data_IF_952883721438
#
_entry.id   IF_952883721438
#
_cell.length_a   1.000
_cell.length_b   1.000
_cell.length_c   1.000
_cell.angle_alpha   90.00
_cell.angle_beta   90.00
_cell.angle_gamma   90.00
#
_symmetry.space_group_name_H-M   'P 1'
#
loop_
_entity.id
_entity.type
_entity.pdbx_description
1 polymer ?
#
# COMPACT_ATOMS: atom_id res chain seq x y z
N UNK A 1 57.90 -13.29 -50.61
CA UNK A 1 58.70 -13.06 -49.67
C UNK A 1 57.27 -13.02 -48.34
N UNK A 2 57.33 -13.74 -47.44
CA UNK A 2 56.50 -14.04 -46.35
C UNK A 2 56.32 -13.17 -45.39
N UNK A 3 55.78 -12.07 -44.96
CA UNK A 3 55.51 -10.86 -43.95
C UNK A 3 55.47 -11.94 -42.74
N UNK A 4 56.76 -11.63 -41.90
CA UNK A 4 57.08 -12.14 -40.44
C UNK A 4 55.38 -11.63 -39.20
N UNK A 5 54.68 -11.96 -39.00
CA UNK A 5 53.33 -11.92 -38.13
C UNK A 5 54.05 -11.96 -36.82
N UNK A 6 54.54 -10.52 -36.20
CA UNK A 6 54.71 -10.32 -34.77
C UNK A 6 53.80 -10.95 -33.67
N UNK A 7 54.31 -12.40 -33.22
CA UNK A 7 53.18 -12.64 -31.70
C UNK A 7 53.24 -11.72 -30.62
N UNK A 8 52.58 -11.03 -30.41
CA UNK A 8 52.54 -10.35 -29.06
C UNK A 8 51.79 -10.85 -27.98
N UNK A 9 52.42 -12.11 -26.92
CA UNK A 9 52.64 -12.49 -26.21
C UNK A 9 51.50 -11.38 -25.15
N UNK A 10 50.42 -12.28 -24.49
CA UNK A 10 49.79 -11.14 -23.45
C UNK A 10 50.39 -11.40 -22.29
N UNK A 11 50.38 -9.99 -21.57
CA UNK A 11 51.74 -10.13 -20.33
C UNK A 11 50.56 -10.51 -19.33
N UNK A 12 51.48 -11.53 -18.56
CA UNK A 12 50.86 -11.91 -17.02
C UNK A 12 50.40 -10.91 -16.43
N UNK A 13 50.66 -9.66 -16.16
CA UNK A 13 49.84 -8.18 -15.87
C UNK A 13 48.85 -7.92 -15.97
N UNK A 14 48.88 -8.03 -16.95
CA UNK A 14 47.07 -7.61 -18.09
C UNK A 14 45.93 -8.85 -17.36
N UNK A 15 46.48 -9.86 -17.73
CA UNK A 15 45.60 -11.07 -17.17
C UNK A 15 45.79 -11.21 -15.58
N UNK A 16 46.64 -10.60 -15.00
CA UNK A 16 45.91 -10.30 -13.10
C UNK A 16 44.98 -9.21 -12.82
N UNK A 17 45.45 -7.81 -13.89
CA UNK A 17 44.59 -6.46 -13.62
C UNK A 17 42.91 -7.06 -14.06
N UNK A 18 42.96 -8.01 -15.08
CA UNK A 18 41.70 -8.62 -15.56
C UNK A 18 41.05 -9.35 -14.90
N UNK A 19 41.50 -10.27 -14.20
CA UNK A 19 40.98 -11.05 -13.28
C UNK A 19 40.69 -10.10 -12.06
N UNK A 20 41.45 -9.19 -11.85
CA UNK A 20 41.02 -8.64 -10.56
C UNK A 20 40.04 -7.70 -10.72
N UNK A 21 39.83 -6.65 -11.89
CA UNK A 21 38.62 -6.12 -12.11
C UNK A 21 36.87 -7.20 -12.01
N UNK A 22 37.57 -7.72 -13.19
CA UNK A 22 36.34 -9.11 -13.22
C UNK A 22 35.93 -9.93 -11.58
N UNK A 23 36.84 -9.97 -10.90
CA UNK A 23 36.26 -10.06 -9.24
C UNK A 23 35.34 -9.09 -8.81
N UNK A 24 35.91 -8.18 -8.63
CA UNK A 24 35.15 -6.97 -8.14
C UNK A 24 33.95 -6.70 -8.49
N UNK A 25 33.94 -6.91 -10.35
CA UNK A 25 32.79 -7.10 -11.05
C UNK A 25 31.39 -8.28 -10.85
N UNK A 26 31.71 -9.54 -10.10
CA UNK A 26 31.62 -10.27 -9.66
C UNK A 26 31.02 -10.08 -8.15
N UNK A 27 31.58 -9.17 -7.56
CA UNK A 27 31.26 -9.31 -6.13
C UNK A 27 29.98 -8.15 -6.41
N UNK A 28 29.94 -7.21 -7.08
CA UNK A 28 29.26 -6.64 -7.70
C UNK A 28 27.58 -6.99 -7.79
N UNK A 29 27.44 -8.14 -8.54
CA UNK A 29 26.95 -8.93 -9.11
C UNK A 29 25.52 -9.46 -7.21
N UNK A 30 26.40 -9.84 -7.17
CA UNK A 30 25.76 -10.47 -5.50
C UNK A 30 24.85 -9.87 -4.99
N UNK A 31 25.05 -8.60 -4.77
CA UNK A 31 24.34 -7.61 -3.75
C UNK A 31 22.87 -7.65 -4.78
N UNK A 32 23.11 -7.44 -6.36
CA UNK A 32 22.08 -7.29 -6.92
C UNK A 32 21.19 -8.22 -7.24
N UNK A 33 21.29 -9.63 -6.96
CA UNK A 33 20.55 -10.82 -7.40
C UNK A 33 19.79 -10.78 -6.01
N UNK A 34 20.24 -10.66 -4.96
CA UNK A 34 18.88 -10.79 -3.65
C UNK A 34 17.88 -9.51 -3.64
N UNK A 35 18.08 -8.11 -4.59
CA UNK A 35 16.65 -7.60 -4.61
C UNK A 35 16.23 -7.93 -5.68
N UNK A 36 16.40 -8.15 -6.86
CA UNK A 36 15.85 -8.66 -8.02
C UNK A 36 14.72 -10.07 -7.37
N UNK A 37 15.77 -10.74 -6.36
CA UNK A 37 14.16 -11.81 -6.24
C UNK A 37 13.15 -11.66 -5.18
N UNK A 38 13.60 -10.23 -4.45
CA UNK A 38 12.40 -9.75 -3.35
C UNK A 38 11.51 -9.13 -4.02
N UNK A 39 11.91 -8.25 -5.37
CA UNK A 39 11.14 -7.73 -6.00
C UNK A 39 10.07 -8.44 -7.48
N UNK A 40 10.69 -10.04 -8.16
CA UNK A 40 9.66 -10.76 -8.34
C UNK A 40 8.99 -10.97 -7.56
N UNK A 41 9.22 -11.72 -6.30
CA UNK A 41 8.21 -12.16 -5.69
C UNK A 41 7.34 -11.20 -5.30
N UNK A 42 7.25 -10.25 -4.75
CA UNK A 42 6.63 -8.80 -4.33
C UNK A 42 5.29 -8.88 -5.61
N UNK A 43 6.24 -8.81 -6.84
CA UNK A 43 5.00 -8.05 -8.15
C UNK A 43 4.41 -9.63 -8.34
N UNK A 44 4.47 -10.92 -8.26
CA UNK A 44 3.81 -11.88 -8.22
C UNK A 44 2.87 -12.15 -7.33
N UNK A 45 3.19 -11.90 -5.93
CA UNK A 45 2.52 -11.81 -4.86
C UNK A 45 1.19 -11.16 -5.24
N UNK A 46 1.18 -9.48 -5.81
CA UNK A 46 0.56 -9.11 -6.11
C UNK A 46 -0.59 -9.19 -7.00
N UNK A 47 0.11 -9.56 -8.31
CA UNK A 47 -0.81 -10.23 -9.80
C UNK A 47 -1.82 -11.03 -9.47
N UNK A 48 -1.24 -12.38 -8.01
CA UNK A 48 -1.95 -13.17 -7.87
C UNK A 48 -3.49 -12.44 -7.08
N UNK A 49 -3.22 -11.73 -5.69
CA UNK A 49 -4.17 -10.83 -5.39
C UNK A 49 -4.99 -10.06 -6.29
N UNK A 50 -4.24 -9.53 -7.65
CA UNK A 50 -4.92 -8.82 -8.25
C UNK A 50 -6.24 -9.62 -9.37
N UNK A 51 -5.84 -10.90 -9.79
CA UNK A 51 -6.66 -11.81 -10.15
C UNK A 51 -7.41 -12.58 -9.01
N UNK A 52 -7.06 -12.93 -7.77
CA UNK A 52 -8.63 -13.13 -7.05
C UNK A 52 -9.27 -11.79 -7.17
N UNK A 53 -8.97 -10.78 -6.62
CA UNK A 53 -9.81 -9.19 -6.56
C UNK A 53 -10.71 -9.44 -7.59
N UNK A 54 -10.13 -9.45 -9.25
CA UNK A 54 -11.08 -9.09 -10.75
C UNK A 54 -12.11 -10.44 -10.73
N UNK A 55 -11.80 -11.80 -10.19
CA UNK A 55 -12.52 -12.76 -10.48
C UNK A 55 -13.72 -12.60 -8.99
N UNK A 56 -13.91 -11.83 -8.15
CA UNK A 56 -14.83 -11.52 -7.05
C UNK A 56 -15.78 -10.49 -7.53
N UNK A 57 -14.49 -9.26 -8.25
CA UNK A 57 -15.46 -8.06 -9.44
C UNK A 57 -16.70 -9.04 -10.33
N UNK A 58 -16.14 -9.79 -11.24
CA UNK A 58 -16.32 -10.06 -12.23
C UNK A 58 -17.62 -11.17 -11.72
N UNK A 59 -17.58 -11.97 -10.48
CA UNK A 59 -18.93 -12.67 -10.41
C UNK A 59 -20.01 -11.62 -9.45
N UNK A 60 -19.44 -10.93 -8.85
CA UNK A 60 -20.48 -9.53 -8.03
C UNK A 60 -21.24 -9.02 -9.61
N UNK A 61 -20.71 -9.06 -10.78
CA UNK A 61 -21.19 -8.23 -12.21
C UNK A 61 -22.12 -9.49 -12.38
N UNK A 62 -22.06 -10.95 -12.18
CA UNK A 62 -22.88 -11.65 -12.66
C UNK A 62 -24.13 -11.70 -11.80
N UNK A 63 -23.67 -11.43 -10.62
CA UNK A 63 -25.27 -11.56 -9.18
C UNK A 63 -25.78 -9.95 -9.95
N UNK A 64 -25.54 -9.17 -9.95
CA UNK A 64 -26.15 -7.87 -10.50
C UNK A 64 -26.58 -7.42 -9.05
N UNK A 65 -26.77 -5.57 -9.35
CA UNK A 65 -26.53 -4.69 -8.34
C UNK A 65 -27.49 -5.29 -6.56
N UNK A 66 -28.56 -5.55 -7.42
CA UNK A 66 -29.97 -5.51 -6.18
C UNK A 66 -29.14 -6.81 -5.54
N UNK A 67 -28.74 -7.91 -5.60
CA UNK A 67 -28.25 -8.68 -4.68
C UNK A 67 -26.51 -8.99 -3.98
N UNK A 68 -26.01 -7.69 -4.26
CA UNK A 68 -24.73 -7.89 -3.25
C UNK A 68 -24.96 -7.31 -2.39
N UNK A 69 -24.30 -8.12 -1.71
CA UNK A 69 -24.02 -7.54 -0.17
C UNK A 69 -22.77 -8.07 0.30
N UNK A 70 -22.21 -7.36 1.45
CA UNK A 70 -20.79 -7.59 2.44
C UNK A 70 -20.61 -8.85 2.28
N UNK A 71 -19.00 -9.28 2.33
CA UNK A 71 -18.85 -10.57 3.13
C UNK A 71 -17.10 -11.02 2.71
N UNK A 72 -17.00 -12.13 2.95
CA UNK A 72 -15.67 -12.26 3.40
C UNK A 72 -15.24 -14.20 2.85
N UNK A 73 -14.25 -14.45 2.45
CA UNK A 73 -14.13 -15.78 2.11
C UNK A 73 -13.43 -16.94 3.32
N UNK A 74 -12.68 -16.45 4.24
CA UNK A 74 -12.02 -17.05 5.34
C UNK A 74 -12.15 -16.09 6.70
N UNK A 75 -12.34 -16.56 7.55
CA UNK A 75 -11.88 -16.07 9.12
C UNK A 75 -10.57 -16.65 9.39
N UNK A 76 -9.24 -15.78 9.35
CA UNK A 76 -9.34 -14.69 10.05
C UNK A 76 -9.69 -13.10 9.73
N UNK A 77 -9.45 -11.96 10.42
CA UNK A 77 -9.53 -11.01 9.90
C UNK A 77 -8.16 -9.86 9.97
N UNK A 78 -7.41 -10.39 10.10
CA UNK A 78 -5.89 -9.85 10.66
C UNK A 78 -4.65 -9.98 9.50
N UNK A 79 -5.10 -10.13 8.44
CA UNK A 79 -4.02 -10.56 7.75
C UNK A 79 -2.92 -11.35 7.49
N UNK A 80 -2.37 -11.82 8.80
CA UNK A 80 -1.23 -12.22 9.37
C UNK A 80 -0.42 -13.56 8.60
N UNK A 81 -1.25 -14.37 7.86
CA UNK A 81 -0.88 -15.57 7.40
C UNK A 81 -0.44 -15.12 5.99
N UNK A 82 0.71 -16.09 5.15
CA UNK A 82 1.06 -16.00 3.99
C UNK A 82 -0.17 -16.38 2.73
N UNK A 83 -1.36 -16.57 3.42
CA UNK A 83 -2.48 -16.83 2.55
C UNK A 83 -3.11 -15.78 2.32
N UNK A 84 -3.86 -15.49 0.90
CA UNK A 84 -4.25 -14.68 0.84
C UNK A 84 -6.06 -14.81 1.44
N UNK A 85 -6.16 -13.69 2.09
CA UNK A 85 -7.46 -13.52 2.78
C UNK A 85 -8.24 -12.66 1.94
N UNK A 86 -9.04 -12.62 1.49
CA UNK A 86 -10.44 -11.97 0.71
C UNK A 86 -11.82 -11.43 1.32
N UNK A 87 -11.89 -10.12 1.67
CA UNK A 87 -13.09 -9.62 1.74
C UNK A 87 -13.91 -8.77 0.84
N UNK A 88 -15.03 -8.42 0.87
CA UNK A 88 -15.44 -7.38 0.08
C UNK A 88 -17.17 -6.72 0.32
N UNK A 89 -16.86 -5.29 0.21
CA UNK A 89 -17.82 -4.35 0.64
C UNK A 89 -18.83 -4.08 -0.94
N UNK A 90 -20.08 -4.11 -0.32
CA UNK A 90 -20.95 -3.53 -1.00
C UNK A 90 -21.75 -2.62 -0.32
N UNK A 91 -21.78 -1.54 -0.82
CA UNK A 91 -22.21 0.28 -0.47
C UNK A 91 -24.03 0.63 -1.55
N UNK A 92 -24.63 1.06 -0.85
CA UNK A 92 -25.36 1.72 -1.92
C UNK A 92 -25.08 3.40 -2.18
N UNK A 93 -25.19 3.93 -3.11
CA UNK A 93 -24.64 5.27 -3.39
C UNK A 93 -25.45 6.59 -3.18
N UNK A 94 -25.61 7.28 -2.82
CA UNK A 94 -26.37 8.58 -2.46
C UNK A 94 -26.99 8.59 -3.65
N UNK A 95 -28.15 9.07 -4.04
CA UNK A 95 -28.84 9.38 -5.04
C UNK A 95 -28.80 8.43 -6.43
N UNK A 96 -28.33 7.20 -5.94
CA UNK A 96 -28.50 6.66 -7.26
C UNK A 96 -29.12 5.43 -6.57
N UNK A 97 -30.10 4.98 -8.04
CA UNK A 97 -31.26 4.01 -7.63
C UNK A 97 -30.73 2.63 -8.40
N UNK A 98 -30.16 1.51 -7.56
CA UNK A 98 -30.01 0.32 -8.59
C UNK A 98 -28.35 0.48 -8.81
N UNK A 99 -27.10 1.41 -7.90
CA UNK A 99 -26.13 1.26 -8.53
C UNK A 99 -25.24 0.78 -6.78
N UNK A 100 -24.35 -0.19 -6.68
CA UNK A 100 -23.66 -0.34 -5.63
C UNK A 100 -22.60 0.01 -6.09
N UNK A 101 -21.49 0.81 -5.11
CA UNK A 101 -20.08 0.78 -4.92
C UNK A 101 -19.29 -0.61 -4.54
N UNK A 102 -18.90 -1.71 -5.51
CA UNK A 102 -18.54 -2.45 -4.64
C UNK A 102 -16.94 -2.86 -4.43
N UNK A 103 -16.41 -2.68 -3.26
CA UNK A 103 -14.94 -2.78 -3.39
C UNK A 103 -14.30 -4.34 -3.02
N UNK A 104 -13.54 -5.07 -3.50
CA UNK A 104 -12.54 -6.13 -3.18
C UNK A 104 -11.64 -5.99 -2.46
N UNK A 105 -10.95 -6.50 -1.49
CA UNK A 105 -10.10 -5.87 -0.47
C UNK A 105 -9.12 -7.54 -0.55
N UNK A 106 -7.81 -7.79 -0.70
CA UNK A 106 -7.27 -8.87 -0.87
C UNK A 106 -5.93 -8.36 0.01
N UNK A 107 -5.80 -9.19 1.14
CA UNK A 107 -4.86 -9.32 1.78
C UNK A 107 -3.37 -10.09 2.39
N UNK A 108 -2.48 -9.77 2.45
CA UNK A 108 -1.73 -11.47 2.77
C UNK A 108 -0.58 -11.02 3.90
N UNK A 109 0.36 -11.28 4.11
CA UNK A 109 1.85 -11.14 4.84
C UNK A 109 3.20 -11.73 3.76
N UNK A 110 4.01 -11.05 3.42
CA UNK A 110 5.04 -11.07 2.83
C UNK A 110 5.65 -12.17 2.99
N UNK A 111 7.13 -12.77 2.42
CA UNK A 111 7.85 -13.30 2.87
C UNK A 111 8.82 -12.53 3.99
N UNK A 112 9.03 -11.18 4.20
CA UNK A 112 9.35 -10.50 5.24
C UNK A 112 9.06 -10.26 6.73
N UNK A 113 7.36 -10.81 6.47
CA UNK A 113 6.65 -10.27 7.85
C UNK A 113 5.98 -9.34 7.79
N UNK A 114 6.07 -8.66 6.17
CA UNK A 114 4.92 -7.31 5.80
C UNK A 114 3.82 -7.46 5.89
N UNK A 115 2.63 -6.95 6.68
CA UNK A 115 1.29 -7.13 6.04
C UNK A 115 0.93 -6.06 4.64
N UNK A 116 0.48 -6.62 3.62
CA UNK A 116 0.06 -6.15 2.30
C UNK A 116 -1.29 -6.09 2.40
N UNK A 117 -1.54 -5.13 1.65
CA UNK A 117 -3.54 -5.40 1.44
C UNK A 117 -3.21 -4.22 -0.44
N UNK A 118 -4.39 -4.93 -0.76
CA UNK A 118 -5.11 -4.65 -2.28
C UNK A 118 -6.42 -4.48 -2.60
N UNK A 119 -6.49 -2.86 -2.60
CA UNK A 119 -7.69 -3.12 -2.74
C UNK A 119 -8.39 -2.53 -4.38
N UNK A 120 -9.04 -3.20 -4.78
CA UNK A 120 -9.82 -2.78 -6.13
C UNK A 120 -11.72 -2.76 -5.75
N UNK A 121 -12.09 -1.35 -6.86
CA UNK A 121 -13.42 -1.12 -6.46
C UNK A 121 -13.86 -0.79 -8.14
N UNK A 122 -15.09 -1.24 -7.98
CA UNK A 122 -15.90 -1.23 -9.11
C UNK A 122 -17.10 -0.36 -9.05
N UNK A 123 -18.12 0.26 -9.62
CA UNK A 123 -19.76 0.34 -9.10
C UNK A 123 -20.04 -0.28 -10.78
N UNK A 124 -21.27 -0.96 -9.72
CA UNK A 124 -22.35 -2.20 -10.73
C UNK A 124 -23.67 -1.67 -10.49
N UNK A 125 -24.37 -1.51 -11.36
CA UNK A 125 -25.54 -1.42 -11.58
C UNK A 125 -26.14 -1.69 -13.02
N UNK A 126 -27.75 -1.62 -12.65
CA UNK A 126 -28.90 -2.06 -13.77
C UNK A 126 -29.38 -0.42 -14.64
N UNK A 127 -28.82 0.06 -14.61
CA UNK A 127 -29.15 1.27 -15.50
C UNK A 127 -28.13 2.19 -15.84
N UNK A 128 -28.53 2.62 -17.57
CA UNK A 128 -27.64 3.42 -17.87
C UNK A 128 -27.60 4.41 -17.21
N UNK A 129 -26.43 4.73 -16.59
CA UNK A 129 -26.14 6.07 -15.54
C UNK A 129 -25.77 6.97 -16.86
N UNK A 130 -26.95 7.93 -16.91
CA UNK A 130 -26.70 9.16 -17.51
C UNK A 130 -25.67 10.39 -16.71
N UNK A 131 -24.32 10.00 -16.73
CA UNK A 131 -23.26 10.77 -15.76
C UNK A 131 -23.71 12.37 -16.73
N UNK A 132 -24.16 12.78 -16.38
CA UNK A 132 -23.92 13.76 -17.17
C UNK A 132 -23.06 14.43 -16.22
N UNK A 133 -22.23 15.06 -18.05
CA UNK A 133 -20.98 15.34 -17.75
C UNK A 133 -20.59 15.75 -16.44
N UNK A 134 -19.63 14.83 -15.60
CA UNK A 134 -19.44 15.40 -14.74
C UNK A 134 -18.29 16.24 -14.99
N UNK A 135 -17.93 17.64 -14.58
CA UNK A 135 -17.03 18.40 -14.55
C UNK A 135 -15.78 17.11 -15.06
N UNK A 136 -14.74 17.68 -15.86
CA UNK A 136 -13.50 16.83 -15.54
C UNK A 136 -13.24 16.37 -14.39
N UNK A 137 -12.72 15.19 -13.93
CA UNK A 137 -12.95 14.52 -12.63
C UNK A 137 -11.61 15.32 -12.55
N UNK A 138 -11.43 16.07 -11.60
CA UNK A 138 -10.78 16.58 -10.48
C UNK A 138 -10.05 15.15 -10.11
N UNK A 139 -8.94 14.64 -10.25
CA UNK A 139 -7.82 13.85 -9.67
C UNK A 139 -8.56 14.21 -7.68
N UNK A 140 -9.23 12.82 -7.19
CA UNK A 140 -9.09 13.48 -6.05
C UNK A 140 -8.27 14.43 -5.20
N UNK A 141 -8.92 15.57 -4.99
CA UNK A 141 -8.09 16.50 -3.73
C UNK A 141 -7.52 15.53 -2.48
N UNK A 142 -6.44 15.05 -1.95
CA UNK A 142 -6.22 14.13 -1.17
C UNK A 142 -7.60 14.38 -0.12
N UNK A 143 -8.38 13.39 0.11
CA UNK A 143 -9.47 13.80 0.80
C UNK A 143 -8.74 14.21 2.30
N UNK A 144 -8.99 15.12 2.65
CA UNK A 144 -8.48 15.42 4.09
C UNK A 144 -8.97 14.45 5.26
N UNK A 145 -8.35 13.62 5.80
CA UNK A 145 -8.64 12.95 7.37
C UNK A 145 -9.35 13.32 8.02
N UNK A 146 -10.63 13.37 7.89
CA UNK A 146 -11.45 13.77 8.82
C UNK A 146 -11.06 13.10 10.18
N UNK A 147 -10.48 13.38 10.79
CA UNK A 147 -9.92 13.28 12.63
C UNK A 147 -11.01 13.32 13.15
N UNK A 148 -11.30 12.31 14.19
CA UNK A 148 -12.20 12.90 15.23
C UNK A 148 -11.88 13.86 16.07
N UNK A 149 -12.86 14.52 17.12
CA UNK A 149 -12.42 15.83 17.83
C UNK A 149 -11.58 15.14 19.08
N UNK A 150 -11.09 16.02 19.19
CA UNK A 150 -10.17 15.86 19.98
C UNK A 150 -10.33 16.08 21.09
N UNK A 151 -10.43 15.57 22.50
CA UNK A 151 -10.95 15.29 23.74
C UNK A 151 -9.71 14.83 24.55
N UNK A 152 -9.71 15.79 25.81
CA UNK A 152 -8.85 15.47 26.75
C UNK A 152 -9.29 14.29 27.77
N UNK A 153 -8.48 12.84 27.27
CA UNK A 153 -8.66 11.67 28.17
C UNK A 153 -7.44 10.33 28.12
N UNK A 154 -7.07 10.47 29.38
CA UNK A 154 -5.60 9.33 29.74
C UNK A 154 -6.69 8.03 29.60
N UNK A 155 -6.16 6.75 29.37
CA UNK A 155 -5.30 6.79 27.58
C UNK A 155 -6.72 6.29 26.68
N UNK A 156 -6.86 7.74 25.12
CA UNK A 156 -8.06 7.26 24.79
C UNK A 156 -7.15 7.27 23.07
N UNK A 157 -5.72 7.27 22.89
CA UNK A 157 -5.50 7.60 21.50
C UNK A 157 -4.76 6.82 21.28
N UNK A 158 -5.21 5.69 20.14
CA UNK A 158 -4.00 4.41 19.29
C UNK A 158 -2.97 5.55 18.44
N UNK A 159 -2.01 4.62 18.47
CA UNK A 159 -0.70 5.08 17.50
C UNK A 159 -1.44 5.15 15.89
N UNK A 160 -1.03 6.26 15.50
CA UNK A 160 -1.22 6.95 14.14
C UNK A 160 -2.70 7.53 14.04
N UNK A 161 -3.28 6.86 15.06
CA UNK A 161 -4.54 7.76 14.85
C UNK A 161 -4.24 9.26 14.82
N UNK A 162 -5.83 9.83 14.15
CA UNK A 162 -6.16 11.26 13.59
C UNK A 162 -7.24 11.95 14.49
N UNK A 163 -6.63 13.26 15.06
CA UNK A 163 -7.51 13.65 15.47
C UNK A 163 -7.89 15.22 15.20
N UNK A 164 -8.81 16.11 15.44
CA UNK A 164 -8.91 17.66 14.79
C UNK A 164 -9.29 18.34 15.96
N UNK A 165 -8.42 19.19 16.06
CA UNK A 165 -8.40 20.10 17.20
C UNK A 165 -8.12 21.95 16.66
N UNK A 166 -8.94 22.86 16.72
CA UNK A 166 -9.13 24.06 16.37
C UNK A 166 -8.88 24.32 14.72
N UNK A 167 -9.64 23.26 13.95
CA UNK A 167 -9.40 23.00 12.50
C UNK A 167 -8.00 22.59 11.95
N UNK A 168 -7.56 22.42 12.75
CA UNK A 168 -6.03 21.34 12.79
C UNK A 168 -6.01 20.24 12.88
N UNK A 169 -5.38 19.02 12.13
CA UNK A 169 -5.29 17.57 12.13
C UNK A 169 -4.19 17.31 12.49
N UNK A 170 -4.12 16.32 13.85
CA UNK A 170 -2.93 15.79 14.31
C UNK A 170 -2.87 14.45 14.01
N UNK A 171 -1.73 13.78 13.68
CA UNK A 171 -1.43 12.21 14.06
C UNK A 171 -1.08 11.90 15.10
N UNK A 172 -1.57 10.88 15.66
CA UNK A 172 -0.33 10.24 17.00
C UNK A 172 0.65 9.33 16.80
N UNK A 173 1.94 9.98 17.28
CA UNK A 173 3.04 9.19 16.95
C UNK A 173 3.02 7.73 17.14
N UNK A 174 3.99 7.18 15.88
CA UNK A 174 3.87 5.99 16.44
C UNK A 174 4.99 5.31 17.48
N UNK A 175 4.91 4.77 17.58
CA UNK A 175 6.47 3.94 18.88
C UNK A 175 6.19 4.31 20.22
N UNK A 176 7.50 4.30 21.35
CA UNK A 176 7.52 4.79 22.32
C UNK A 176 6.46 6.09 23.00
N UNK A 177 6.80 6.89 21.96
CA UNK A 177 6.12 8.21 22.32
C UNK A 177 4.45 7.93 22.04
N UNK A 178 3.70 7.19 21.34
CA UNK A 178 2.06 7.05 21.46
C UNK A 178 1.68 6.45 22.68
N UNK A 179 2.68 6.81 23.52
CA UNK A 179 1.50 6.67 25.51
C UNK A 179 1.36 7.90 25.56
N UNK A 180 2.35 9.00 25.30
CA UNK A 180 1.80 10.18 25.29
C UNK A 180 -0.09 11.43 24.79
N UNK A 181 -0.05 10.05 23.70
CA UNK A 181 -1.27 10.76 22.78
C UNK A 181 -2.38 10.38 23.89
N UNK A 182 -3.37 11.49 24.18
CA UNK A 182 -4.26 11.82 25.53
C UNK A 182 -3.45 12.26 26.70
N UNK A 183 -2.26 12.54 26.89
CA UNK A 183 -1.96 13.01 28.19
C UNK A 183 -2.17 14.36 28.21
N UNK A 184 -2.78 15.21 29.53
CA UNK A 184 -3.04 16.42 29.52
C UNK A 184 -1.98 17.37 29.07
N UNK A 185 -0.56 17.30 29.40
CA UNK A 185 0.40 17.95 29.06
C UNK A 185 1.05 17.71 27.60
N UNK A 186 -0.03 16.87 27.08
CA UNK A 186 0.93 16.61 25.65
C UNK A 186 0.01 16.63 24.81
N UNK A 187 -0.86 17.81 24.66
CA UNK A 187 -2.21 18.12 24.20
C UNK A 187 -1.64 18.80 22.55
N UNK A 188 -2.24 18.23 21.62
CA UNK A 188 -1.58 18.93 20.11
C UNK A 188 -1.97 19.95 20.14
N UNK A 189 -1.09 21.11 19.30
CA UNK A 189 -0.83 22.37 18.97
C UNK A 189 0.07 22.86 20.67
N UNK A 190 0.33 22.61 21.65
CA UNK A 190 1.16 22.87 22.95
C UNK A 190 2.48 22.88 22.42
N UNK A 191 2.96 23.44 23.35
CA UNK A 191 4.62 23.73 23.39
C UNK A 191 5.40 21.69 23.58
N UNK A 192 4.76 20.99 24.02
CA UNK A 192 5.43 19.48 24.50
C UNK A 192 4.35 18.92 23.43
N UNK A 193 3.05 18.59 23.02
CA UNK A 193 2.24 18.46 21.77
C UNK A 193 3.22 17.53 20.35
N UNK A 194 4.43 18.57 20.13
CA UNK A 194 4.56 17.91 19.16
C UNK A 194 5.62 16.83 19.26
N UNK A 195 6.01 16.32 20.43
CA UNK A 195 6.20 15.25 20.86
C UNK A 195 5.50 13.65 20.80
N UNK A 196 4.30 14.19 20.91
CA UNK A 196 3.38 13.32 20.70
C UNK A 196 2.76 12.72 19.59
N UNK A 197 2.37 14.32 18.33
CA UNK A 197 1.75 14.35 17.35
C UNK A 197 2.53 15.28 16.56
N UNK A 198 1.98 14.19 15.33
CA UNK A 198 2.86 15.06 13.93
C UNK A 198 1.90 15.44 13.36
N UNK A 199 2.45 16.81 12.51
CA UNK A 199 1.44 17.95 11.70
C UNK A 199 1.82 17.23 10.56
N UNK A 200 0.46 16.81 9.97
CA UNK A 200 -0.03 16.62 8.65
C UNK A 200 -0.77 15.44 8.67
N UNK A 201 -1.74 15.03 7.69
CA UNK A 201 -1.92 13.89 6.86
C UNK A 201 -1.74 13.45 5.99
N UNK A 202 -1.11 12.49 5.61
CA UNK A 202 -0.55 11.55 3.93
C UNK A 202 -1.56 10.54 4.52
N UNK A 203 -2.88 10.66 4.64
CA UNK A 203 -3.51 9.29 4.11
C UNK A 203 -3.69 8.87 3.31
N UNK A 204 -2.75 7.61 2.98
CA UNK A 204 -2.64 6.72 1.88
C UNK A 204 -3.73 6.24 1.83
N UNK A 205 -4.54 5.94 0.84
CA UNK A 205 -6.15 5.16 0.08
C UNK A 205 -5.82 3.35 0.95
#
# INVERSE_FOLDING_TARGET
MPSKTDQQGISLIEVLVSVAILSIGLLGLSGFTGNLYRSVNHAGDRSKALAIAQRYIENARTKGAATLTSGAVTTPSDCSTSAFYTYWKANDIAGSNGVKHYSVNVCWTNALGEKQLLTTSTYIGTGSTSLGLGAPVSTPAPTKCVGIPYVDKTPAYSAGQVVTLNSKDYTCVTGPNSGFCGQAGFKPGTLYGAMAWGDGVTCVP
#
